data_IF_087608863990
#
_entry.id   IF_087608863990
#
_cell.length_a   1.000
_cell.length_b   1.000
_cell.length_c   1.000
_cell.angle_alpha   90.00
_cell.angle_beta   90.00
_cell.angle_gamma   90.00
#
_symmetry.space_group_name_H-M   'P 1'
#
loop_
_entity.id
_entity.type
_entity.pdbx_description
1 polymer ?
#
# COMPACT_ATOMS: atom_id res chain seq x y z
N UNK A 1 -18.12 -22.45 -7.89
CA UNK A 1 -16.23 -22.40 -8.38
C UNK A 1 -16.31 -23.30 -8.90
N UNK A 2 -15.74 -23.49 -10.12
CA UNK A 2 -15.22 -24.38 -10.84
C UNK A 2 -13.95 -25.19 -10.28
N UNK A 3 -13.99 -26.38 -10.16
CA UNK A 3 -12.78 -27.54 -9.79
C UNK A 3 -12.22 -28.23 -10.50
N UNK A 4 -11.15 -28.06 -10.62
CA UNK A 4 -10.48 -28.89 -11.95
C UNK A 4 -10.93 -30.52 -11.65
N UNK A 5 -11.41 -31.09 -12.84
CA UNK A 5 -12.07 -32.20 -12.89
C UNK A 5 -11.06 -33.17 -13.16
N UNK A 6 -10.91 -34.80 -12.73
CA UNK A 6 -10.52 -35.62 -12.95
C UNK A 6 -9.42 -35.83 -13.94
N UNK A 7 -9.94 -35.39 -15.06
CA UNK A 7 -9.46 -35.72 -16.27
C UNK A 7 -8.24 -34.19 -16.51
N UNK A 8 -7.96 -33.16 -15.53
CA UNK A 8 -7.34 -32.02 -15.80
C UNK A 8 -6.27 -32.32 -14.69
N UNK A 9 -6.09 -32.83 -13.89
CA UNK A 9 -5.36 -33.47 -12.79
C UNK A 9 -4.19 -34.28 -13.32
N UNK A 10 -4.85 -35.49 -13.90
CA UNK A 10 -4.13 -36.45 -14.88
C UNK A 10 -2.57 -36.05 -15.67
N UNK A 11 -1.68 -36.08 -15.72
CA UNK A 11 -1.01 -35.69 -16.58
C UNK A 11 0.45 -36.46 -16.59
N UNK A 12 0.37 -36.82 -17.84
CA UNK A 12 1.63 -38.05 -18.10
C UNK A 12 2.93 -37.48 -17.63
N UNK A 13 3.69 -38.58 -16.76
CA UNK A 13 5.12 -38.12 -15.75
C UNK A 13 6.09 -37.95 -16.78
N UNK A 14 6.33 -38.07 -18.03
CA UNK A 14 7.23 -37.44 -18.73
C UNK A 14 7.33 -35.54 -18.67
N UNK A 15 5.93 -35.23 -18.64
CA UNK A 15 6.10 -34.12 -18.95
C UNK A 15 5.57 -32.94 -17.74
N UNK A 16 5.65 -33.87 -16.85
CA UNK A 16 5.31 -33.03 -14.67
C UNK A 16 6.21 -32.26 -14.24
N UNK A 17 7.46 -31.91 -14.54
CA UNK A 17 8.17 -31.82 -13.70
C UNK A 17 8.22 -29.95 -13.93
N UNK A 18 6.90 -29.28 -14.62
CA UNK A 18 7.02 -27.93 -14.86
C UNK A 18 5.42 -27.55 -14.99
N UNK A 19 4.70 -26.78 -13.70
CA UNK A 19 3.33 -26.17 -13.90
C UNK A 19 3.57 -24.87 -13.86
N UNK A 20 2.53 -24.26 -14.66
CA UNK A 20 2.57 -22.81 -15.22
C UNK A 20 1.87 -22.43 -14.31
N UNK A 21 2.13 -21.25 -13.73
CA UNK A 21 0.87 -20.31 -12.89
C UNK A 21 0.83 -19.13 -12.67
N UNK A 22 -0.12 -18.75 -13.23
CA UNK A 22 0.38 -16.69 -13.07
C UNK A 22 -0.20 -16.69 -11.79
N UNK A 23 0.67 -16.13 -10.99
CA UNK A 23 0.64 -15.85 -9.28
C UNK A 23 1.23 -14.52 -9.71
N UNK A 24 0.68 -13.59 -8.91
CA UNK A 24 1.50 -11.71 -8.66
C UNK A 24 2.55 -11.90 -7.02
N UNK A 25 3.64 -11.95 -7.30
CA UNK A 25 4.90 -12.11 -6.62
C UNK A 25 4.43 -11.55 -5.06
N UNK A 26 4.21 -11.40 -3.55
CA UNK A 26 4.34 -10.37 -3.01
C UNK A 26 4.65 -9.22 -2.89
N UNK A 27 5.91 -9.12 -3.15
CA UNK A 27 6.47 -7.99 -3.73
C UNK A 27 5.81 -6.62 -4.10
N UNK A 28 4.87 -7.31 -5.03
CA UNK A 28 3.91 -6.18 -5.85
C UNK A 28 2.82 -5.52 -4.96
N UNK A 29 2.73 -6.02 -4.26
CA UNK A 29 1.68 -5.58 -3.12
C UNK A 29 2.16 -4.40 -1.99
N UNK A 30 1.84 -3.48 -2.09
CA UNK A 30 2.45 -2.20 -1.29
C UNK A 30 1.32 -2.02 -0.24
N UNK A 31 0.59 -2.29 0.14
CA UNK A 31 -0.52 -1.62 1.54
C UNK A 31 0.16 -1.84 2.79
N UNK A 32 0.79 -3.13 2.56
CA UNK A 32 1.65 -3.55 3.96
C UNK A 32 2.95 -2.89 3.96
N UNK A 33 3.70 -1.90 3.16
CA UNK A 33 5.10 -1.40 3.17
C UNK A 33 4.76 0.38 3.13
N UNK A 34 3.64 0.68 3.44
CA UNK A 34 2.83 2.35 3.37
C UNK A 34 3.06 2.73 4.90
N UNK A 35 2.11 2.14 5.37
CA UNK A 35 2.02 2.42 7.03
C UNK A 35 2.47 1.69 8.01
N UNK A 36 3.17 2.50 9.08
CA UNK A 36 3.33 1.46 10.11
C UNK A 36 2.03 0.29 10.83
N UNK A 37 2.51 -0.89 11.68
CA UNK A 37 1.57 -2.04 11.58
C UNK A 37 1.58 -1.77 13.24
N UNK A 38 0.32 -1.30 13.85
CA UNK A 38 0.09 -1.39 14.96
C UNK A 38 -0.63 -2.74 15.49
N UNK A 39 0.17 -3.61 16.24
CA UNK A 39 -0.41 -4.85 16.75
C UNK A 39 -1.73 -4.32 18.18
N UNK A 40 -2.57 -4.68 17.88
CA UNK A 40 -4.02 -4.83 19.21
C UNK A 40 -4.45 -5.94 19.51
N UNK A 41 -4.50 -6.00 20.29
CA UNK A 41 -5.15 -7.01 21.30
C UNK A 41 -7.06 -7.16 21.34
N UNK A 42 -7.33 -5.50 21.05
CA UNK A 42 -9.02 -5.85 20.29
C UNK A 42 -9.54 -5.51 19.12
N UNK A 43 -10.17 -5.99 19.06
CA UNK A 43 -10.74 -6.02 17.50
C UNK A 43 -11.20 -4.42 17.17
N UNK A 44 -11.83 -4.11 18.37
CA UNK A 44 -12.46 -2.26 18.30
C UNK A 44 -12.02 -1.46 19.33
N UNK A 45 -11.45 -0.53 19.66
CA UNK A 45 -11.09 0.82 20.39
C UNK A 45 -10.79 2.14 20.36
N UNK A 46 -10.52 2.48 21.22
CA UNK A 46 -10.10 3.84 20.63
C UNK A 46 -9.08 4.86 21.23
N UNK A 47 -8.30 5.36 20.48
CA UNK A 47 -6.74 6.10 20.11
C UNK A 47 -7.41 7.17 20.38
N UNK A 48 -6.09 7.94 21.01
CA UNK A 48 -5.93 9.30 21.24
C UNK A 48 -5.56 10.16 19.90
N UNK A 49 -5.80 11.13 20.06
CA UNK A 49 -5.63 12.19 18.87
C UNK A 49 -5.08 13.68 19.49
N UNK A 50 -4.29 14.24 19.66
CA UNK A 50 -3.68 15.23 19.78
C UNK A 50 -4.09 16.49 18.85
N UNK A 51 -4.66 17.48 18.69
CA UNK A 51 -5.09 18.77 18.00
C UNK A 51 -3.93 19.20 18.10
N UNK A 52 -3.48 19.47 16.30
CA UNK A 52 -2.13 19.96 15.90
C UNK A 52 -2.07 21.54 16.08
N UNK A 53 -3.45 21.77 16.00
CA UNK A 53 -2.89 23.33 16.15
C UNK A 53 -2.57 24.06 17.81
N UNK A 54 -3.00 23.11 18.87
CA UNK A 54 -2.58 23.20 19.95
C UNK A 54 -0.92 23.30 20.43
N UNK A 55 -0.44 22.66 19.34
CA UNK A 55 0.62 21.99 19.40
C UNK A 55 1.57 23.34 18.26
N UNK A 56 1.36 24.12 17.54
CA UNK A 56 2.47 24.96 16.86
C UNK A 56 1.68 26.57 17.21
N UNK A 57 1.43 26.99 18.06
CA UNK A 57 1.28 27.96 19.08
C UNK A 57 2.38 28.77 19.39
N UNK A 58 2.34 29.48 19.17
CA UNK A 58 3.61 30.57 20.26
C UNK A 58 3.07 31.19 21.44
N UNK A 59 3.05 30.71 22.12
CA UNK A 59 2.17 31.18 23.98
C UNK A 59 3.14 31.68 24.98
N UNK A 60 4.74 31.47 24.42
CA UNK A 60 5.40 31.77 25.70
C UNK A 60 5.60 33.21 25.28
N UNK A 61 5.72 34.28 26.54
CA UNK A 61 5.63 35.27 27.00
C UNK A 61 6.99 35.66 27.76
N UNK A 62 7.64 36.73 27.82
CA UNK A 62 8.67 37.10 28.72
C UNK A 62 8.07 37.65 30.27
N UNK A 63 8.77 37.06 31.06
CA UNK A 63 8.25 36.85 32.69
C UNK A 63 9.02 38.08 33.05
N UNK A 64 8.77 38.80 33.76
CA UNK A 64 9.06 39.27 34.76
C UNK A 64 9.52 38.52 36.10
N UNK A 65 10.49 38.83 37.11
CA UNK A 65 10.54 38.58 38.27
C UNK A 65 9.78 38.28 39.20
N UNK A 66 9.40 37.19 39.79
CA UNK A 66 8.31 36.72 40.99
C UNK A 66 6.84 37.66 40.42
N UNK A 67 6.54 37.58 39.05
CA UNK A 67 5.48 37.32 38.01
C UNK A 67 5.17 35.90 37.91
N UNK A 68 3.60 35.28 37.64
CA UNK A 68 3.57 34.20 37.42
C UNK A 68 3.85 34.09 35.84
N UNK A 69 4.59 32.72 35.45
CA UNK A 69 4.37 32.10 33.83
C UNK A 69 2.95 32.55 33.31
N UNK A 70 2.76 32.62 31.90
CA UNK A 70 1.63 32.56 30.93
C UNK A 70 1.51 31.07 30.85
N UNK A 71 -0.07 30.27 31.17
CA UNK A 71 -0.24 29.34 31.42
C UNK A 71 -0.70 28.73 29.71
N UNK A 72 -0.45 27.48 29.50
CA UNK A 72 -0.58 26.78 28.16
C UNK A 72 -1.06 25.63 28.14
N UNK A 73 -2.07 25.17 27.40
CA UNK A 73 -2.69 24.07 27.22
C UNK A 73 -2.91 23.42 26.16
N UNK A 74 -3.48 22.37 26.00
CA UNK A 74 -3.90 21.23 24.88
C UNK A 74 -5.18 20.21 25.14
N UNK A 75 -5.60 19.64 23.80
CA UNK A 75 -6.81 18.91 23.62
C UNK A 75 -6.71 17.81 23.33
N UNK A 76 -7.63 17.21 23.93
CA UNK A 76 -7.14 15.69 23.59
C UNK A 76 -8.32 15.42 23.16
N UNK A 77 -8.56 14.65 21.65
CA UNK A 77 -10.02 13.99 21.43
C UNK A 77 -9.34 12.14 21.33
N UNK A 78 -10.41 11.61 20.77
CA UNK A 78 -10.21 10.28 20.75
C UNK A 78 -10.97 10.00 19.08
N UNK A 79 -10.33 8.60 18.48
CA UNK A 79 -10.92 8.58 17.43
C UNK A 79 -11.26 6.87 17.76
N UNK A 80 -12.09 6.22 16.85
CA UNK A 80 -12.07 4.76 16.77
C UNK A 80 -11.75 3.72 15.72
N UNK A 81 -11.06 2.62 16.06
CA UNK A 81 -10.70 1.69 14.92
C UNK A 81 -11.28 0.57 15.25
N UNK A 82 -11.18 -0.05 13.44
CA UNK A 82 -12.23 -1.58 14.14
C UNK A 82 -11.27 -2.25 12.80
N UNK A 83 -10.71 -3.55 13.25
CA UNK A 83 -10.32 -4.67 12.38
C UNK A 83 -11.35 -5.52 12.12
N UNK A 84 -11.71 -5.06 10.37
CA UNK A 84 -12.24 -6.43 9.92
C UNK A 84 -12.20 -7.47 9.33
N UNK A 85 -12.61 -8.44 9.51
CA UNK A 85 -11.86 -10.09 9.46
C UNK A 85 -12.76 -10.46 8.17
N UNK A 86 -11.58 -10.63 6.92
CA UNK A 86 -11.97 -11.16 5.83
C UNK A 86 -11.39 -12.56 5.59
N UNK A 87 -12.32 -13.60 4.97
CA UNK A 87 -11.85 -14.60 5.13
C UNK A 87 -12.58 -15.41 3.81
N UNK A 88 -11.70 -16.69 3.22
CA UNK A 88 -11.72 -17.07 1.85
C UNK A 88 -11.46 -18.37 1.82
N UNK A 89 -12.01 -19.38 1.58
CA UNK A 89 -11.77 -21.08 1.73
C UNK A 89 -11.51 -21.62 0.33
N UNK A 90 -10.76 -22.19 -0.19
CA UNK A 90 -10.84 -23.43 -0.72
C UNK A 90 -11.14 -24.96 -0.31
N UNK A 91 -11.95 -25.77 -0.94
CA UNK A 91 -12.51 -26.77 -0.71
C UNK A 91 -11.07 -27.74 -1.82
N UNK A 92 -10.86 -29.26 -1.13
CA UNK A 92 -9.75 -30.16 -1.73
C UNK A 92 -10.42 -31.16 -0.82
N UNK A 93 -11.11 -31.90 -1.79
CA UNK A 93 -11.76 -33.03 -1.91
C UNK A 93 -11.00 -34.94 -1.68
N UNK A 94 -11.13 -35.47 -0.37
CA UNK A 94 -10.37 -36.36 -0.78
C UNK A 94 -10.02 -37.28 -2.14
N UNK A 95 -10.99 -37.47 -3.05
CA UNK A 95 -10.82 -37.98 -4.26
C UNK A 95 -9.69 -36.90 -5.26
N UNK A 96 -9.90 -35.81 -5.21
CA UNK A 96 -8.94 -34.68 -5.48
C UNK A 96 -7.69 -35.23 -5.24
N UNK A 97 -7.48 -35.39 -4.03
CA UNK A 97 -6.10 -34.79 -2.98
C UNK A 97 -5.06 -36.33 -3.63
N UNK A 98 -6.05 -37.86 -3.64
CA UNK A 98 -5.38 -39.37 -3.86
C UNK A 98 -4.71 -39.26 -5.20
N UNK A 99 -5.69 -38.14 -6.80
CA UNK A 99 -5.58 -38.51 -7.82
C UNK A 99 -4.37 -37.56 -7.93
N UNK A 100 -3.76 -36.51 -7.17
CA UNK A 100 -3.24 -35.34 -7.54
C UNK A 100 -1.23 -36.15 -7.77
N UNK A 101 -0.81 -36.08 -9.15
CA UNK A 101 0.04 -36.81 -9.01
C UNK A 101 1.51 -35.85 -8.30
N UNK A 102 2.87 -36.55 -8.53
CA UNK A 102 4.01 -36.41 -7.75
C UNK A 102 4.60 -35.21 -9.12
N UNK A 103 4.83 -33.70 -9.13
CA UNK A 103 5.43 -33.09 -8.00
C UNK A 103 4.36 -32.30 -7.39
N UNK A 104 3.04 -32.05 -7.98
CA UNK A 104 1.88 -31.49 -7.13
C UNK A 104 1.21 -31.88 -6.24
N UNK A 105 0.45 -30.53 -5.29
CA UNK A 105 0.61 -30.80 -3.97
C UNK A 105 -1.27 -30.01 -4.09
N UNK A 106 -2.03 -30.82 -3.70
CA UNK A 106 -3.23 -30.02 -4.01
C UNK A 106 -3.26 -28.96 -2.51
N UNK A 107 -2.96 -29.80 -1.14
CA UNK A 107 -3.26 -28.61 -0.39
C UNK A 107 -2.29 -27.36 -0.40
N UNK A 108 -1.20 -27.47 -0.88
CA UNK A 108 -0.45 -26.90 -1.10
C UNK A 108 -0.89 -25.50 -1.74
N UNK A 109 -1.11 -25.78 -3.11
CA UNK A 109 -1.80 -25.18 -4.43
C UNK A 109 -2.92 -23.97 -4.05
N UNK A 110 -3.79 -25.00 -2.91
CA UNK A 110 -5.06 -24.71 -2.28
C UNK A 110 -5.03 -23.33 -1.26
N UNK A 111 -3.38 -23.61 -0.27
CA UNK A 111 -2.77 -22.50 0.52
C UNK A 111 -2.75 -21.24 -0.42
N UNK A 112 -1.87 -21.29 -0.97
CA UNK A 112 -1.53 -20.72 -2.19
C UNK A 112 -2.35 -19.76 -3.04
N UNK A 113 -3.43 -20.56 -3.54
CA UNK A 113 -4.35 -19.52 -3.87
C UNK A 113 -4.87 -18.83 -3.21
N UNK A 114 -5.37 -19.10 -1.91
CA UNK A 114 -6.30 -18.53 -0.83
C UNK A 114 -5.14 -17.40 -0.31
N UNK A 115 -4.35 -17.78 -0.17
CA UNK A 115 -3.38 -16.32 0.24
C UNK A 115 -3.10 -15.53 -0.46
N UNK A 116 -3.10 -15.30 -1.93
CA UNK A 116 -2.90 -14.76 -3.10
C UNK A 116 -4.50 -14.36 -3.43
N UNK A 117 -5.24 -14.54 -3.06
CA UNK A 117 -7.01 -13.68 -3.01
C UNK A 117 -6.62 -12.97 -1.90
N UNK A 118 -6.55 -13.35 -0.72
CA UNK A 118 -5.84 -12.86 0.85
C UNK A 118 -5.62 -11.36 0.50
N UNK A 119 -4.59 -11.49 0.13
CA UNK A 119 -3.40 -10.15 -0.56
C UNK A 119 -3.91 -9.75 -0.98
N UNK A 120 -4.56 -10.19 -2.61
CA UNK A 120 -5.40 -9.26 -3.50
C UNK A 120 -6.51 -8.11 -3.01
N UNK A 121 -7.12 -8.73 -1.70
CA UNK A 121 -8.04 -8.45 -1.11
C UNK A 121 -8.01 -7.36 -0.61
N UNK A 122 -6.58 -7.10 0.26
CA UNK A 122 -6.34 -6.49 1.14
C UNK A 122 -5.75 -5.40 0.43
N UNK A 123 -5.00 -5.37 -0.90
CA UNK A 123 -4.62 -4.49 -1.59
C UNK A 123 -5.91 -3.59 -2.43
N UNK A 124 -6.78 -4.20 -2.64
CA UNK A 124 -7.94 -3.57 -3.07
C UNK A 124 -9.09 -2.43 -2.27
N UNK A 125 -8.62 -3.38 -1.18
CA UNK A 125 -9.69 -2.48 -0.13
C UNK A 125 -8.78 -1.04 0.13
N UNK A 126 -7.31 -1.52 0.56
CA UNK A 126 -6.02 -0.33 0.76
C UNK A 126 -6.77 0.99 -0.64
N UNK A 127 -6.32 0.41 -2.02
CA UNK A 127 -6.70 1.65 -2.77
C UNK A 127 -8.32 2.28 -2.58
N UNK A 128 -9.00 1.21 -2.29
CA UNK A 128 -10.66 2.30 -2.03
C UNK A 128 -10.46 2.99 -1.06
N UNK A 129 -10.20 2.29 -0.53
CA UNK A 129 -9.74 3.76 0.93
C UNK A 129 -9.03 5.00 0.74
N UNK A 130 -7.99 4.91 0.28
CA UNK A 130 -6.86 5.83 0.07
C UNK A 130 -6.49 6.45 -0.90
N UNK A 131 -6.68 5.31 -2.14
CA UNK A 131 -6.35 5.67 -3.43
C UNK A 131 -7.34 6.59 -4.32
N UNK A 132 -8.08 7.24 -3.34
CA UNK A 132 -9.49 8.18 -4.39
C UNK A 132 -9.33 9.32 -3.56
N UNK A 133 -10.16 10.38 -4.54
CA UNK A 133 -10.29 11.65 -4.17
C UNK A 133 -11.39 11.69 -3.34
N UNK A 134 -11.00 12.85 -2.04
CA UNK A 134 -11.87 13.39 -1.55
C UNK A 134 -11.41 12.40 0.02
N UNK A 135 -10.72 11.69 -0.28
CA UNK A 135 -9.82 11.06 1.33
C UNK A 135 -8.75 11.82 2.30
N UNK A 136 -8.38 12.46 1.17
CA UNK A 136 -7.23 13.57 1.54
C UNK A 136 -7.52 14.74 1.40
N UNK A 137 -6.38 15.80 2.33
CA UNK A 137 -7.37 17.20 2.57
C UNK A 137 -6.67 17.97 1.65
N UNK A 138 -6.05 17.00 0.93
CA UNK A 138 -5.85 17.98 -0.41
C UNK A 138 -5.71 17.44 -1.83
N UNK A 139 -6.84 17.45 -2.64
CA UNK A 139 -6.26 16.67 -3.87
C UNK A 139 -6.33 17.37 -5.37
N UNK A 140 -5.18 17.13 -5.65
CA UNK A 140 -4.86 17.78 -6.98
C UNK A 140 -4.93 16.90 -8.02
N UNK A 141 -5.83 17.73 -9.16
CA UNK A 141 -6.26 17.40 -10.85
C UNK A 141 -5.28 17.83 -11.43
N UNK A 142 -4.64 17.35 -12.32
CA UNK A 142 -4.28 17.65 -13.31
C UNK A 142 -4.56 17.96 -14.22
N UNK A 143 -4.58 19.19 -15.13
CA UNK A 143 -5.24 19.48 -16.92
C UNK A 143 -4.48 18.82 -17.34
N UNK A 144 -5.28 18.16 -18.47
CA UNK A 144 -5.04 17.80 -19.84
C UNK A 144 -3.73 17.86 -20.84
N UNK A 145 -3.38 18.87 -20.39
CA UNK A 145 -1.65 19.25 -21.27
C UNK A 145 -0.70 19.02 -19.96
N UNK A 146 -1.17 19.18 -18.51
CA UNK A 146 -0.12 19.03 -17.43
C UNK A 146 0.12 17.79 -17.07
N UNK A 147 -0.30 17.06 -17.26
CA UNK A 147 -0.43 15.35 -16.69
C UNK A 147 1.01 14.94 -16.84
N UNK A 148 1.35 14.11 -16.51
CA UNK A 148 2.95 13.83 -16.31
C UNK A 148 3.60 12.59 -17.74
N UNK A 149 2.54 12.59 -18.40
CA UNK A 149 2.76 11.77 -20.02
C UNK A 149 2.92 12.65 -20.95
N UNK A 150 2.49 13.83 -20.86
CA UNK A 150 2.75 15.38 -21.64
C UNK A 150 3.68 15.73 -21.67
N UNK A 151 5.15 15.26 -22.20
CA UNK A 151 6.44 15.52 -21.68
C UNK A 151 6.81 17.08 -22.19
N UNK A 152 6.14 17.51 -22.73
CA UNK A 152 6.22 19.06 -23.48
C UNK A 152 6.31 20.15 -22.27
N UNK A 153 5.37 20.31 -21.25
CA UNK A 153 4.78 21.12 -20.58
C UNK A 153 4.39 20.43 -19.08
N UNK A 154 4.89 19.58 -18.83
CA UNK A 154 4.64 18.83 -17.62
C UNK A 154 6.14 19.24 -16.66
N UNK A 155 5.66 18.85 -15.32
CA UNK A 155 7.15 18.81 -14.70
C UNK A 155 6.65 18.58 -13.47
N UNK A 156 6.49 17.29 -13.32
CA UNK A 156 6.62 16.47 -12.36
C UNK A 156 7.62 16.52 -10.69
N UNK A 157 8.67 16.98 -11.22
CA UNK A 157 9.41 17.56 -9.87
C UNK A 157 9.31 18.68 -9.09
N UNK A 158 8.73 19.40 -10.36
CA UNK A 158 8.11 20.83 -9.67
C UNK A 158 6.35 20.73 -8.94
N UNK A 159 5.61 19.33 -9.11
CA UNK A 159 4.40 19.52 -9.06
C UNK A 159 4.39 19.06 -7.34
N UNK A 160 5.44 17.55 -7.54
CA UNK A 160 5.83 17.14 -6.29
C UNK A 160 6.56 18.08 -5.13
N UNK A 161 7.50 18.74 -5.42
CA UNK A 161 8.18 20.07 -4.38
C UNK A 161 7.17 20.81 -4.03
N UNK A 162 6.35 21.51 -4.99
CA UNK A 162 5.18 22.23 -4.25
C UNK A 162 3.67 21.33 -3.71
N UNK A 163 3.87 20.28 -3.50
CA UNK A 163 2.75 19.37 -2.50
C UNK A 163 3.97 19.57 -1.02
N UNK A 164 5.10 18.77 -1.31
CA UNK A 164 6.01 18.71 -0.21
C UNK A 164 5.62 19.70 0.88
N UNK A 165 6.17 21.52 0.06
CA UNK A 165 5.91 22.39 0.60
C UNK A 165 4.57 22.96 1.49
N UNK A 166 3.49 22.25 0.75
CA UNK A 166 2.24 22.18 0.93
C UNK A 166 2.09 21.59 2.65
N UNK A 167 2.57 20.98 2.46
CA UNK A 167 2.42 19.65 3.50
C UNK A 167 3.05 20.33 4.78
N UNK A 168 4.23 20.60 4.50
CA UNK A 168 5.05 21.01 5.43
C UNK A 168 4.49 22.72 5.88
N UNK A 169 3.83 23.35 5.24
CA UNK A 169 3.22 24.50 6.03
C UNK A 169 1.89 23.95 6.58
N UNK A 170 1.33 23.01 6.28
CA UNK A 170 0.09 22.86 6.71
C UNK A 170 -0.17 21.63 8.04
N UNK A 171 1.20 21.05 8.62
CA UNK A 171 1.60 19.65 9.15
C UNK A 171 2.94 19.66 9.89
N UNK A 172 3.67 20.47 9.23
CA UNK A 172 5.03 21.18 10.07
C UNK A 172 6.10 20.03 9.78
N UNK A 173 5.60 18.69 8.59
CA UNK A 173 6.33 17.95 8.46
C UNK A 173 6.04 17.51 6.82
N UNK A 174 7.51 16.77 6.51
CA UNK A 174 7.50 16.66 4.94
C UNK A 174 6.97 15.25 4.40
N UNK A 175 6.67 15.40 2.85
CA UNK A 175 6.55 14.24 2.74
C UNK A 175 7.52 12.96 2.49
N UNK A 176 7.42 11.86 2.59
CA UNK A 176 8.62 11.03 3.04
C UNK A 176 8.37 9.83 2.00
N UNK A 177 7.22 9.86 1.71
CA UNK A 177 6.46 8.49 1.15
C UNK A 177 5.72 8.85 -0.47
N UNK A 178 6.32 8.73 -1.31
CA UNK A 178 5.78 8.65 -2.79
C UNK A 178 5.42 7.64 -3.53
N UNK A 179 3.93 7.40 -3.79
CA UNK A 179 3.43 6.00 -4.24
C UNK A 179 2.78 6.33 -5.36
N UNK A 180 3.16 5.46 -6.45
CA UNK A 180 2.99 5.53 -7.64
C UNK A 180 2.36 4.41 -8.51
N UNK A 181 1.40 4.58 -9.05
CA UNK A 181 0.80 3.82 -10.44
C UNK A 181 1.98 3.20 -11.03
N UNK A 182 1.85 1.93 -11.92
CA UNK A 182 3.32 1.45 -12.74
C UNK A 182 3.09 2.43 -14.00
N UNK A 183 1.39 3.07 -14.53
CA UNK A 183 1.91 3.87 -15.44
C UNK A 183 2.54 4.91 -15.25
N UNK A 184 2.10 5.42 -13.94
CA UNK A 184 2.75 7.19 -14.03
C UNK A 184 4.68 6.86 -13.58
N UNK A 185 5.02 5.62 -13.16
CA UNK A 185 6.31 5.39 -12.91
C UNK A 185 7.04 5.31 -14.22
N UNK A 186 6.01 4.51 -14.99
CA UNK A 186 7.10 4.37 -16.63
C UNK A 186 7.01 6.20 -16.99
N UNK A 187 5.70 6.99 -17.27
CA UNK A 187 6.09 8.48 -17.36
C UNK A 187 7.14 9.07 -16.50
N UNK A 188 7.62 8.81 -15.45
CA UNK A 188 8.29 9.49 -14.83
C UNK A 188 9.58 9.10 -14.81
N UNK A 189 9.63 7.52 -15.15
CA UNK A 189 10.71 7.17 -16.00
C UNK A 189 11.56 7.45 -17.37
N UNK A 190 10.54 8.00 -18.04
CA UNK A 190 10.78 8.18 -19.62
C UNK A 190 10.76 9.92 -19.51
N UNK A 191 10.35 10.75 -18.71
CA UNK A 191 10.02 12.64 -18.40
C UNK A 191 11.61 12.90 -18.86
N UNK A 192 11.58 14.11 -20.12
CA UNK A 192 13.20 14.27 -20.39
C UNK A 192 13.65 14.81 -18.62
N UNK A 193 12.55 15.87 -18.50
CA UNK A 193 13.49 16.83 -17.28
C UNK A 193 13.85 15.41 -16.26
N UNK A 194 13.44 14.66 -15.94
CA UNK A 194 14.28 13.89 -15.36
C UNK A 194 15.14 12.80 -15.75
N UNK A 195 15.62 12.75 -16.68
CA UNK A 195 16.33 11.77 -17.68
C UNK A 195 17.57 12.87 -17.81
N UNK A 196 17.77 13.88 -18.01
CA UNK A 196 18.70 15.20 -18.08
C UNK A 196 19.41 15.31 -16.92
N UNK A 197 18.63 15.15 -15.57
CA UNK A 197 19.53 15.26 -14.33
C UNK A 197 20.20 14.32 -14.29
N UNK A 198 20.04 13.15 -14.53
CA UNK A 198 20.98 11.51 -14.85
C UNK A 198 22.28 11.56 -16.03
N UNK A 199 21.57 12.24 -17.26
CA UNK A 199 22.51 12.08 -18.54
C UNK A 199 24.36 12.07 -18.34
N UNK A 200 24.89 13.28 -17.47
CA UNK A 200 26.03 12.89 -17.22
C UNK A 200 26.92 12.20 -15.75
N UNK A 201 25.87 11.55 -15.10
CA UNK A 201 26.09 11.39 -13.70
C UNK A 201 26.18 9.43 -13.81
N UNK A 202 25.14 9.33 -14.61
CA UNK A 202 25.19 7.62 -15.15
C UNK A 202 24.67 7.25 -16.68
N UNK A 203 24.98 6.07 -16.97
CA UNK A 203 25.15 5.74 -18.54
C UNK A 203 23.59 4.79 -18.15
N UNK A 204 23.41 4.00 -16.89
CA UNK A 204 22.12 3.47 -16.42
C UNK A 204 20.97 3.88 -16.54
N UNK A 205 19.71 3.04 -16.78
CA UNK A 205 18.60 3.73 -16.82
C UNK A 205 17.59 3.88 -15.48
N UNK A 206 17.11 5.18 -15.31
CA UNK A 206 17.02 5.56 -14.31
C UNK A 206 15.76 4.37 -13.18
N UNK A 207 16.98 4.36 -12.38
CA UNK A 207 16.45 3.40 -11.57
C UNK A 207 15.22 4.25 -10.21
N UNK A 208 14.32 3.78 -9.58
CA UNK A 208 13.50 3.74 -8.29
C UNK A 208 14.25 4.55 -7.43
N UNK A 209 15.32 4.27 -6.73
CA UNK A 209 16.09 5.21 -5.85
C UNK A 209 16.50 6.22 -6.51
N UNK A 210 16.64 6.72 -7.63
CA UNK A 210 17.58 7.58 -8.40
C UNK A 210 16.39 8.51 -8.13
N UNK A 211 15.03 8.13 -8.74
CA UNK A 211 14.03 9.12 -8.82
C UNK A 211 13.46 9.65 -7.19
N UNK A 212 13.46 8.81 -6.28
CA UNK A 212 13.63 8.82 -5.02
C UNK A 212 14.25 10.03 -4.52
N UNK A 213 15.47 10.01 -4.27
CA UNK A 213 16.71 10.80 -4.20
C UNK A 213 16.72 12.33 -5.14
N UNK A 214 15.74 12.30 -6.32
CA UNK A 214 15.48 13.45 -6.83
C UNK A 214 14.54 14.05 -6.31
N UNK A 215 13.49 13.58 -5.79
CA UNK A 215 12.69 13.87 -5.60
C UNK A 215 12.33 14.58 -3.86
N UNK A 216 13.72 13.97 -3.21
CA UNK A 216 13.83 14.53 -2.17
C UNK A 216 12.93 13.46 -1.32
N UNK A 217 12.39 11.88 -1.96
CA UNK A 217 11.55 10.85 -1.05
C UNK A 217 12.35 10.04 -0.03
N UNK A 218 11.55 9.53 1.02
CA UNK A 218 12.56 8.41 1.53
C UNK A 218 12.21 7.35 1.13
N UNK A 219 10.87 7.30 0.45
CA UNK A 219 10.21 6.08 0.04
C UNK A 219 9.77 6.16 -1.14
N UNK A 220 10.07 5.26 -2.34
CA UNK A 220 9.78 5.43 -3.55
C UNK A 220 8.79 3.86 -4.02
N UNK A 221 7.23 3.89 -4.02
CA UNK A 221 6.34 2.80 -3.67
C UNK A 221 5.86 2.68 -5.18
N UNK A 222 6.33 2.14 -6.49
CA UNK A 222 5.65 1.22 -7.32
C UNK A 222 4.19 0.32 -7.25
N UNK A 223 3.41 0.67 -7.14
CA UNK A 223 2.12 0.09 -7.33
C UNK A 223 2.14 -1.01 -8.39
N UNK A 224 1.95 -2.17 -8.79
CA UNK A 224 2.13 -3.01 -9.73
C UNK A 224 0.88 -3.93 -9.74
N UNK A 225 0.06 -3.82 -8.95
CA UNK A 225 -0.88 -4.81 -8.73
C UNK A 225 -1.98 -4.93 -9.70
N UNK A 226 -2.49 -5.81 -10.19
CA UNK A 226 -3.39 -6.21 -11.02
C UNK A 226 -4.22 -6.85 -10.81
N UNK A 227 -5.96 -6.66 -11.22
CA UNK A 227 -7.21 -7.83 -11.11
C UNK A 227 -7.42 -8.19 -12.03
N UNK A 228 -8.23 -9.63 -12.24
CA UNK A 228 -9.19 -9.32 -12.99
C UNK A 228 -10.85 -8.84 -12.86
N UNK A 229 -11.79 -7.79 -13.47
CA UNK A 229 -12.40 -7.38 -13.13
C UNK A 229 -13.55 -7.60 -13.87
N UNK A 230 -13.49 -9.07 -14.97
CA UNK A 230 -14.30 -9.84 -14.97
C UNK A 230 -15.10 -10.47 -14.38
N UNK A 231 -16.44 -11.14 -14.58
CA UNK A 231 -17.10 -11.96 -14.18
C UNK A 231 -16.88 -13.47 -14.23
N UNK A 232 -16.93 -13.91 -12.75
CA UNK A 232 -16.43 -15.69 -13.47
C UNK A 232 -17.35 -16.52 -14.76
N UNK A 233 -16.02 -16.64 -15.38
CA UNK A 233 -16.71 -16.82 -16.83
C UNK A 233 -17.40 -16.50 -18.43
N UNK A 234 -16.99 -15.20 -18.13
CA UNK A 234 -16.25 -14.58 -18.96
C UNK A 234 -14.93 -13.95 -19.42
N UNK A 235 -15.27 -13.69 -20.21
CA UNK A 235 -13.31 -13.73 -20.68
C UNK A 235 -12.41 -12.72 -19.78
N UNK A 236 -11.28 -12.50 -19.67
CA UNK A 236 -10.60 -11.80 -18.61
C UNK A 236 -10.79 -10.68 -18.81
N UNK A 237 -10.44 -9.91 -17.51
CA UNK A 237 -10.17 -8.41 -18.28
C UNK A 237 -9.66 -7.77 -16.97
N UNK A 238 -7.96 -8.48 -17.69
CA UNK A 238 -7.12 -7.81 -16.58
C UNK A 238 -7.00 -5.97 -16.31
N UNK A 239 -7.13 -5.13 -15.10
CA UNK A 239 -6.58 -3.89 -14.94
C UNK A 239 -5.66 -4.00 -13.97
N UNK A 240 -5.00 -2.69 -13.95
CA UNK A 240 -4.14 -2.32 -13.37
C UNK A 240 -4.85 -1.49 -11.54
N UNK A 241 -4.64 -1.81 -10.46
CA UNK A 241 -5.18 -1.67 -9.47
C UNK A 241 -5.24 -0.02 -8.98
N UNK A 242 -3.84 0.65 -9.24
CA UNK A 242 -3.83 2.08 -8.90
C UNK A 242 -4.03 2.94 -10.13
N UNK A 243 -4.21 2.46 -11.38
CA UNK A 243 -4.49 3.71 -12.41
C UNK A 243 -3.48 4.53 -12.67
N UNK A 244 -3.57 5.50 -12.67
CA UNK A 244 -2.59 6.45 -13.13
C UNK A 244 -3.00 7.95 -12.17
N UNK A 245 -2.70 7.40 -10.78
CA UNK A 245 -2.60 8.16 -9.75
C UNK A 245 -0.96 8.12 -9.33
N UNK A 246 -0.87 9.54 -8.20
CA UNK A 246 0.08 9.36 -7.03
C UNK A 246 -0.61 9.87 -6.03
N UNK A 247 0.18 9.67 -4.86
CA UNK A 247 -0.06 10.21 -3.75
C UNK A 247 1.55 10.36 -2.99
N UNK A 248 1.38 11.41 -2.76
CA UNK A 248 2.56 11.64 -1.89
C UNK A 248 1.76 12.00 0.04
N UNK A 249 2.28 11.27 0.88
CA UNK A 249 2.32 10.96 2.38
C UNK A 249 3.51 11.51 3.30
N UNK A 250 3.36 11.60 4.56
CA UNK A 250 4.21 11.38 5.21
C UNK A 250 3.76 10.21 6.34
N UNK A 251 4.52 9.40 6.20
CA UNK A 251 4.60 7.81 7.09
C UNK A 251 5.62 7.22 7.87
N UNK A 252 5.50 7.25 9.35
CA UNK A 252 6.25 7.13 10.07
C UNK A 252 6.87 5.84 9.98
N UNK A 253 8.18 5.44 10.09
CA UNK A 253 8.91 4.63 10.15
C UNK A 253 8.54 3.79 10.96
N UNK A 254 8.36 3.64 12.15
CA UNK A 254 7.70 2.75 13.50
C UNK A 254 6.64 3.78 14.11
N UNK A 255 5.63 2.55 14.82
CA UNK A 255 4.86 3.24 15.30
C UNK A 255 4.98 3.74 16.63
N UNK A 256 4.24 4.72 17.23
CA UNK A 256 4.87 5.55 18.70
C UNK A 256 3.68 5.97 19.30
N UNK A 257 4.39 6.34 20.17
CA UNK A 257 3.31 7.01 20.56
C UNK A 257 3.97 9.01 20.35
N UNK A 258 2.75 9.94 20.10
CA UNK A 258 2.86 10.80 19.81
C UNK A 258 3.99 11.54 18.30
N UNK A 259 3.76 10.37 17.67
CA UNK A 259 4.25 9.82 16.36
C UNK A 259 3.24 10.34 15.60
N UNK A 260 3.66 11.64 14.73
CA UNK A 260 2.43 12.00 13.61
C UNK A 260 2.42 10.51 12.33
N UNK A 261 1.57 10.27 11.65
CA UNK A 261 1.84 9.70 10.27
C UNK A 261 0.37 9.85 10.02
N UNK A 262 0.58 9.97 8.60
CA UNK A 262 -0.95 9.50 7.98
C UNK A 262 -1.98 8.64 8.17
N UNK A 263 -1.41 7.82 8.24
CA UNK A 263 -1.79 6.32 8.59
C UNK A 263 -1.53 5.57 9.27
N UNK A 264 -1.71 4.99 10.10
CA UNK A 264 -1.45 3.48 10.84
C UNK A 264 -2.54 2.17 10.36
N UNK A 265 -1.96 0.55 10.28
CA UNK A 265 -2.78 -0.30 10.00
C UNK A 265 -2.78 -1.17 11.26
N UNK A 266 -3.67 -1.41 11.86
CA UNK A 266 -4.09 -1.77 13.19
C UNK A 266 -4.63 -3.29 12.78
N UNK A 267 -3.51 -4.23 13.07
CA UNK A 267 -3.58 -5.54 13.26
C UNK A 267 -4.09 -5.82 14.70
N UNK A 268 -5.09 -6.70 14.39
CA UNK A 268 -5.96 -7.65 15.27
C UNK A 268 -5.44 -8.91 15.61
N UNK A 269 -4.79 -9.34 16.75
CA UNK A 269 -3.79 -10.69 17.48
C UNK A 269 -5.00 -11.39 17.74
N UNK A 270 -5.83 -11.56 17.77
CA UNK A 270 -7.26 -12.44 18.36
C UNK A 270 -7.11 -13.80 17.04
N UNK A 271 -6.86 -12.94 15.89
CA UNK A 271 -6.71 -14.51 14.68
C UNK A 271 -5.31 -14.36 13.78
N UNK A 272 -4.53 -13.65 14.20
CA UNK A 272 -2.79 -13.63 13.76
C UNK A 272 -2.56 -14.58 14.47
N UNK A 273 -2.32 -16.05 14.74
CA UNK A 273 -1.55 -17.17 15.12
C UNK A 273 0.14 -16.90 14.71
N UNK A 274 0.52 -15.38 14.39
CA UNK A 274 2.23 -15.27 13.89
C UNK A 274 2.50 -14.36 14.34
N UNK A 275 3.68 -13.99 14.47
CA UNK A 275 4.41 -12.77 14.82
C UNK A 275 4.66 -12.05 13.53
N UNK A 276 3.50 -10.95 13.35
CA UNK A 276 3.45 -9.78 11.63
C UNK A 276 2.94 -9.98 10.98
N UNK A 277 1.82 -11.48 11.42
CA UNK A 277 1.25 -11.96 9.94
C UNK A 277 -0.04 -11.37 10.04
N UNK A 278 -0.51 -10.74 9.22
CA UNK A 278 -2.50 -10.19 8.81
C UNK A 278 -2.65 -10.81 8.17
N UNK A 279 -2.03 -12.00 7.85
CA UNK A 279 -2.81 -13.33 7.30
C UNK A 279 -2.77 -14.49 8.28
N UNK A 280 -3.57 -15.37 8.23
CA UNK A 280 -3.64 -16.65 8.87
C UNK A 280 -4.22 -17.85 7.93
N UNK A 281 -3.53 -19.14 7.28
CA UNK A 281 -4.39 -20.10 7.28
C UNK A 281 -4.62 -21.07 8.02
N UNK A 282 -5.65 -21.65 7.88
CA UNK A 282 -5.69 -23.25 8.72
C UNK A 282 -6.42 -23.89 7.82
N UNK A 283 -6.61 -24.85 7.86
CA UNK A 283 -7.30 -26.57 7.51
C UNK A 283 -8.00 -26.59 8.08
N UNK A 284 -9.38 -26.87 8.06
CA UNK A 284 -10.85 -27.16 7.98
C UNK A 284 -11.03 -28.93 8.21
N UNK A 285 -10.54 -29.61 8.76
CA UNK A 285 -11.08 -31.25 8.84
C UNK A 285 -12.41 -31.03 7.77
N UNK A 286 -12.53 -31.37 7.70
CA UNK A 286 -14.08 -32.06 6.51
C UNK A 286 -14.47 -33.49 7.33
#
# INVERSE_FOLDING_TARGET
>A
MPQPTQNQVHVDSILTNISVAYMQSQDVYINQKVFPVVSVDKQSDLYFVYRKGDWFRDEAQLRADGVESAGSGYTLASEGYSARVWAIHKDVGPQVRQNYDNPLDADRDAARFVMNRLMLRQEVQWVNDYFKSGVWATDITLAAGLKWDVYATSNPAGDIRTAQLAMLQSTGLEGNTLIVGAQVDAALKGHPGIKDQFKYTSSASVTEDMIANYLGVGKYLVAKAVRNTAEEGAVDAMSLLFGKHALLVHAAPDPGLLVPSAGYTFMWKGISHGIGANLSIYKIPM
#
